data_IF_099443516222
#
_entry.id   IF_099443516222
#
_cell.length_a   1.000
_cell.length_b   1.000
_cell.length_c   1.000
_cell.angle_alpha   90.00
_cell.angle_beta   90.00
_cell.angle_gamma   90.00
#
_symmetry.space_group_name_H-M   'P 1'
#
loop_
_entity.id
_entity.type
_entity.pdbx_description
1 polymer ?
#
# COMPACT_ATOMS: atom_id res chain seq x y z
N UNK A 1 15.40 -0.08 -7.87
CA UNK A 1 13.73 -0.74 -8.38
C UNK A 1 13.51 -1.82 -7.62
N UNK A 2 12.01 -1.84 -7.49
CA UNK A 2 11.52 -2.83 -6.78
C UNK A 2 11.13 -3.85 -8.07
N UNK A 3 11.12 -5.26 -7.85
CA UNK A 3 10.75 -6.23 -8.18
C UNK A 3 9.30 -6.61 -7.82
N UNK A 4 8.50 -6.95 -8.47
CA UNK A 4 7.04 -7.45 -8.39
C UNK A 4 7.42 -9.00 -7.45
N UNK A 5 6.72 -9.39 -6.29
CA UNK A 5 6.26 -9.99 -5.48
C UNK A 5 6.05 -11.39 -6.51
N UNK A 6 6.20 -12.66 -6.24
CA UNK A 6 5.49 -13.62 -7.21
C UNK A 6 3.86 -13.53 -6.26
N UNK A 7 3.79 -13.38 -5.15
CA UNK A 7 2.57 -13.22 -4.62
C UNK A 7 2.60 -12.54 -3.46
N UNK A 8 2.56 -10.69 -3.17
CA UNK A 8 3.05 -10.20 -2.58
C UNK A 8 1.76 -10.90 -0.86
N UNK A 9 2.79 -10.20 0.00
CA UNK A 9 1.97 -11.15 1.03
C UNK A 9 1.44 -9.16 2.35
N UNK A 10 0.64 -9.28 2.60
CA UNK A 10 0.50 -8.48 3.80
C UNK A 10 -0.30 -8.71 4.87
N UNK A 11 0.70 -7.80 5.99
CA UNK A 11 1.11 -8.63 7.41
C UNK A 11 0.38 -7.15 8.10
N UNK A 12 -0.37 -7.01 9.64
CA UNK A 12 -0.43 -6.36 10.42
C UNK A 12 0.78 -6.55 11.78
N UNK A 13 0.44 -5.24 11.92
CA UNK A 13 1.56 -5.38 12.74
C UNK A 13 1.19 -3.95 13.92
N UNK A 14 1.60 -3.80 15.23
CA UNK A 14 1.74 -2.66 15.93
C UNK A 14 2.68 -1.14 15.82
N UNK A 15 2.25 -0.16 15.47
CA UNK A 15 2.65 1.24 15.45
C UNK A 15 2.71 1.95 16.53
N UNK A 16 3.65 2.92 16.13
CA UNK A 16 2.95 4.50 17.04
C UNK A 16 1.70 4.55 16.43
N UNK A 17 1.08 4.19 15.45
CA UNK A 17 -0.26 4.83 14.87
C UNK A 17 -1.14 3.83 15.42
N UNK A 18 -1.05 2.69 16.15
CA UNK A 18 -2.07 1.39 16.26
C UNK A 18 -1.64 0.35 15.54
N UNK A 19 -2.56 -0.75 15.29
CA UNK A 19 -1.90 -1.85 14.45
C UNK A 19 -2.33 -0.85 12.69
N UNK A 20 -1.34 -1.45 11.65
CA UNK A 20 -1.50 -1.28 10.47
C UNK A 20 -0.45 -2.20 9.84
N UNK A 21 -0.93 -2.04 8.24
CA UNK A 21 -0.53 -3.03 7.34
C UNK A 21 0.99 -2.40 7.24
N UNK A 22 1.83 -3.47 6.97
CA UNK A 22 3.04 -3.86 6.13
C UNK A 22 3.41 -5.11 5.19
N UNK A 23 4.19 -5.25 4.24
CA UNK A 23 4.34 -6.21 3.71
C UNK A 23 5.14 -7.43 4.45
N UNK A 24 5.55 -8.77 4.02
CA UNK A 24 6.29 -9.81 4.45
C UNK A 24 7.84 -9.51 4.73
N UNK A 25 8.16 -8.06 4.17
CA UNK A 25 9.41 -7.91 4.52
C UNK A 25 9.78 -6.70 5.60
N UNK A 26 8.53 -6.31 6.27
CA UNK A 26 8.58 -5.32 7.51
C UNK A 26 8.24 -3.61 7.02
N UNK A 27 8.08 -3.76 5.25
CA UNK A 27 7.65 -2.41 5.51
C UNK A 27 6.41 -1.71 4.84
N UNK A 28 6.27 -0.67 5.73
CA UNK A 28 4.88 -0.04 5.78
C UNK A 28 4.20 0.12 4.77
N UNK A 29 2.78 0.25 4.51
CA UNK A 29 2.16 0.44 3.05
C UNK A 29 1.18 1.07 3.69
N UNK A 30 0.97 2.38 2.24
CA UNK A 30 0.06 3.61 2.65
C UNK A 30 -1.11 3.48 1.68
N UNK A 31 -1.90 4.48 1.54
CA UNK A 31 -2.68 4.74 0.64
C UNK A 31 -3.04 6.11 0.48
N UNK A 32 -3.64 6.61 -0.45
CA UNK A 32 -3.72 7.67 -1.05
C UNK A 32 -5.02 8.39 -1.17
N UNK A 33 -5.06 9.62 -0.30
CA UNK A 33 -6.26 10.05 -0.03
C UNK A 33 -6.85 10.52 -1.03
N UNK A 34 -6.48 10.89 -2.48
CA UNK A 34 -7.18 10.97 -4.30
C UNK A 34 -7.71 9.63 -5.02
N UNK A 35 -7.20 9.11 -4.35
CA UNK A 35 -7.32 7.34 -4.96
C UNK A 35 -8.99 7.33 -4.86
N UNK A 36 -9.44 6.22 -5.99
CA UNK A 36 -10.58 6.30 -5.86
C UNK A 36 -11.36 4.60 -5.48
N UNK A 37 -12.21 4.16 -5.43
CA UNK A 37 -12.14 2.91 -4.71
C UNK A 37 -11.70 2.21 -6.27
N UNK A 38 -10.60 0.87 -6.23
CA UNK A 38 -10.07 0.55 -6.97
C UNK A 38 -9.46 0.85 -8.47
N UNK A 39 -9.06 2.04 -8.09
CA UNK A 39 -8.47 3.26 -9.26
C UNK A 39 -7.34 4.21 -8.45
N UNK A 40 -6.57 4.06 -9.43
CA UNK A 40 -4.80 4.79 -8.84
C UNK A 40 -4.78 5.80 -9.37
N UNK A 41 -4.58 7.15 -8.62
CA UNK A 41 -4.16 8.55 -8.91
C UNK A 41 -2.55 8.85 -9.39
N UNK A 42 -2.09 7.79 -8.46
CA UNK A 42 -0.46 8.31 -8.71
C UNK A 42 -0.13 7.10 -9.86
N UNK A 43 -0.20 8.26 -11.13
CA UNK A 43 0.35 7.26 -12.54
C UNK A 43 1.31 8.24 -13.27
N UNK A 44 1.59 9.03 -12.42
CA UNK A 44 2.79 10.19 -12.71
C UNK A 44 4.45 9.40 -12.75
N UNK A 45 5.04 9.70 -13.54
CA UNK A 45 6.81 9.23 -12.94
C UNK A 45 7.23 9.68 -11.79
N UNK A 46 6.97 10.98 -11.60
CA UNK A 46 7.48 11.49 -10.25
C UNK A 46 6.56 10.66 -9.13
N UNK A 47 5.47 10.62 -9.00
CA UNK A 47 4.53 10.02 -8.26
C UNK A 47 4.92 8.62 -8.27
N UNK A 48 5.06 7.62 -9.10
CA UNK A 48 5.36 6.16 -8.74
C UNK A 48 6.71 6.21 -8.41
N UNK A 49 8.00 7.38 -8.89
CA UNK A 49 8.79 7.12 -8.77
C UNK A 49 9.50 7.10 -6.76
N UNK A 50 8.27 8.56 -5.95
CA UNK A 50 8.26 8.58 -4.94
C UNK A 50 7.49 7.60 -4.14
N UNK A 51 6.49 7.09 -4.53
CA UNK A 51 5.53 6.46 -3.93
C UNK A 51 5.29 5.04 -4.79
N UNK A 52 5.94 4.09 -4.80
CA UNK A 52 6.03 2.97 -5.68
C UNK A 52 4.72 1.80 -5.41
N UNK A 53 4.15 1.82 -6.42
CA UNK A 53 3.07 0.57 -5.64
C UNK A 53 3.36 -0.61 -5.45
N UNK A 54 2.42 -1.24 -4.35
CA UNK A 54 2.50 -2.60 -3.82
C UNK A 54 2.06 -3.64 -5.32
N UNK A 55 2.91 -4.46 -6.10
CA UNK A 55 2.77 -5.43 -7.11
C UNK A 55 2.85 -6.82 -6.65
N UNK A 56 1.96 -7.64 -7.53
CA UNK A 56 1.96 -8.65 -7.41
C UNK A 56 1.79 -9.26 -8.81
N UNK A 57 2.61 -10.86 -8.68
CA UNK A 57 1.74 -11.67 -9.84
C UNK A 57 0.85 -12.15 -9.97
N UNK A 58 0.43 -12.88 -8.56
CA UNK A 58 -0.77 -13.44 -8.18
C UNK A 58 -1.52 -12.81 -7.17
N UNK A 59 -2.88 -13.11 -6.95
CA UNK A 59 -3.29 -13.07 -5.48
C UNK A 59 -2.80 -12.81 -4.24
N UNK A 60 -3.16 -11.26 -3.90
CA UNK A 60 -2.15 -11.46 -2.51
C UNK A 60 -2.66 -11.85 -1.54
N UNK A 61 -1.54 -12.83 -0.69
CA UNK A 61 -2.09 -13.10 0.33
C UNK A 61 -2.20 -12.18 2.29
N UNK A 62 -3.10 -13.63 2.58
CA UNK A 62 -3.19 -12.20 4.19
C UNK A 62 -2.18 -12.72 4.72
N UNK A 63 -1.65 -12.37 6.05
CA UNK A 63 -1.12 -12.46 7.14
C UNK A 63 -2.05 -12.39 8.50
N UNK A 64 -1.45 -12.99 9.15
CA UNK A 64 -2.02 -12.40 10.61
C UNK A 64 -2.46 -10.81 10.63
N UNK A 65 -3.63 -10.97 11.41
CA UNK A 65 -4.36 -9.54 11.50
C UNK A 65 -4.86 -8.76 10.19
N UNK A 66 -4.76 -9.44 8.69
CA UNK A 66 -5.66 -8.81 7.77
C UNK A 66 -6.47 -9.97 7.81
N UNK A 67 -7.62 -9.05 7.13
CA UNK A 67 -8.75 -9.09 6.81
C UNK A 67 -8.50 -9.85 5.07
N UNK A 68 -8.17 -10.98 4.60
CA UNK A 68 -8.05 -11.60 3.24
C UNK A 68 -9.70 -11.33 2.42
N UNK A 69 -10.59 -10.88 3.04
CA UNK A 69 -11.87 -10.31 1.86
C UNK A 69 -11.66 -9.07 2.09
N UNK A 70 -10.80 -8.31 2.00
CA UNK A 70 -10.56 -7.11 1.29
C UNK A 70 -9.41 -6.97 0.86
N UNK A 71 -8.64 -7.75 0.66
CA UNK A 71 -7.51 -8.00 -0.18
C UNK A 71 -8.02 -8.04 -1.62
N UNK A 72 -7.36 -7.13 -2.69
CA UNK A 72 -7.71 -7.67 -4.08
C UNK A 72 -6.68 -7.08 -4.81
N UNK A 73 -6.74 -6.90 -6.18
CA UNK A 73 -5.73 -6.18 -7.02
C UNK A 73 -6.31 -5.05 -7.90
N UNK A 74 -5.85 -4.30 -8.76
CA UNK A 74 -6.05 -3.55 -9.85
C UNK A 74 -5.18 -3.65 -10.76
N UNK A 75 -5.26 -3.42 -11.77
CA UNK A 75 -4.35 -3.87 -13.22
C UNK A 75 -3.61 -1.79 -13.95
N UNK A 76 -2.93 -2.14 -13.45
CA UNK A 76 -2.22 -0.70 -14.07
C UNK A 76 -1.92 -0.51 -15.52
N UNK A 77 -2.12 0.75 -15.93
CA UNK A 77 -2.03 1.10 -17.48
C UNK A 77 -0.88 -0.02 -18.00
N UNK A 78 0.40 -0.15 -17.26
CA UNK A 78 1.98 -1.12 -17.83
C UNK A 78 1.27 -2.71 -17.70
N UNK A 79 0.33 -3.04 -17.12
CA UNK A 79 -0.11 -4.31 -17.53
C UNK A 79 0.19 -5.01 -15.81
N UNK A 80 0.92 -4.17 -15.04
CA UNK A 80 1.20 -4.91 -13.78
C UNK A 80 -0.12 -4.55 -12.41
N UNK A 81 -0.33 -5.89 -12.02
CA UNK A 81 -0.94 -5.94 -10.84
C UNK A 81 -0.47 -5.67 -9.24
N UNK A 82 -1.69 -3.95 -9.15
CA UNK A 82 -1.32 -3.19 -7.85
C UNK A 82 -2.43 -4.01 -6.47
N UNK A 83 -1.77 -4.44 -5.40
CA UNK A 83 -2.57 -4.96 -4.40
C UNK A 83 -3.72 -3.82 -3.93
N UNK A 84 -4.51 -3.87 -3.71
CA UNK A 84 -5.44 -3.09 -3.07
C UNK A 84 -6.16 -3.53 -1.48
N UNK A 85 -6.74 -2.96 -0.98
CA UNK A 85 -7.44 -3.43 0.45
C UNK A 85 -8.46 -2.59 0.60
N UNK A 86 -9.43 -2.96 1.24
CA UNK A 86 -10.68 -2.48 1.30
C UNK A 86 -11.15 -1.46 -0.13
N UNK A 87 -10.88 -1.83 -1.53
CA UNK A 87 -10.75 -0.96 -2.46
C UNK A 87 -9.59 -0.15 -2.76
N UNK A 88 -9.22 0.36 -1.75
CA UNK A 88 -7.77 0.96 -1.55
C UNK A 88 -6.26 0.59 -2.55
N UNK A 89 -5.86 1.74 -3.30
CA UNK A 89 -4.28 0.67 -3.91
C UNK A 89 -3.70 1.15 -2.93
N UNK A 90 -2.11 0.05 -2.71
CA UNK A 90 -1.84 -0.14 -1.42
C UNK A 90 -0.13 0.64 -2.27
N UNK A 91 0.38 1.24 -1.53
CA UNK A 91 1.58 2.37 -1.73
C UNK A 91 2.53 1.77 -1.16
N UNK A 92 4.30 1.85 -1.60
CA UNK A 92 5.33 2.18 -0.65
C UNK A 92 5.63 3.54 -0.43
N UNK A 93 6.50 4.04 0.10
CA UNK A 93 7.65 5.26 0.32
C UNK A 93 8.43 5.01 -0.19
N UNK A 94 9.54 5.36 -1.38
CA UNK A 94 10.87 5.12 -1.78
C UNK A 94 12.21 5.31 -0.40
N UNK A 95 11.69 5.75 0.12
CA UNK A 95 12.64 6.44 1.45
C UNK A 95 12.91 5.95 3.00
N UNK A 96 11.80 4.58 2.63
CA UNK A 96 11.57 4.09 3.92
C UNK A 96 12.27 2.79 3.88
N UNK A 97 13.01 2.27 4.59
CA UNK A 97 13.08 0.92 5.20
C UNK A 97 12.26 -0.21 5.98
N UNK A 98 12.31 -1.32 6.28
CA UNK A 98 11.18 -2.04 7.28
C UNK A 98 11.31 -1.39 8.48
N UNK A 99 10.01 -1.17 8.96
CA UNK A 99 9.95 -0.51 10.49
C UNK A 99 9.78 0.31 10.47
N UNK A 100 10.00 1.55 9.31
CA UNK A 100 10.11 2.90 9.60
C UNK A 100 9.07 3.49 8.78
N UNK A 101 8.19 4.75 9.60
CA UNK A 101 6.90 5.18 9.24
C UNK A 101 7.15 6.85 9.47
N UNK A 102 7.45 7.01 8.51
CA UNK A 102 7.97 8.46 8.02
C UNK A 102 6.75 9.70 7.54
N UNK A 103 6.30 9.17 6.38
CA UNK A 103 5.08 9.99 5.52
C UNK A 103 3.80 9.69 6.40
N UNK A 104 3.52 9.14 7.54
CA UNK A 104 1.59 9.00 7.98
C UNK A 104 1.31 10.93 7.55
N UNK A 105 0.25 10.83 7.19
CA UNK A 105 -0.86 12.35 7.16
C UNK A 105 0.10 13.11 6.23
N UNK A 106 1.35 13.34 5.12
CA UNK A 106 1.90 13.41 4.50
C UNK A 106 0.71 14.38 3.05
N UNK A 107 1.15 15.57 2.74
CA UNK A 107 0.39 16.03 1.85
C UNK A 107 1.17 16.08 0.50
N UNK A 108 1.58 15.36 -0.16
CA UNK A 108 2.33 15.26 -1.09
C UNK A 108 1.79 14.68 -2.41
N UNK A 109 2.06 15.23 -3.68
CA UNK A 109 1.66 14.87 -5.14
C UNK A 109 0.06 14.76 -5.21
N UNK A 110 -0.79 16.36 -4.47
CA UNK A 110 -2.14 16.77 -4.28
C UNK A 110 -2.95 16.06 -3.60
N UNK A 111 -2.37 14.90 -2.71
CA UNK A 111 -3.67 14.45 -1.69
C UNK A 111 -2.26 14.12 -0.41
N UNK A 112 -3.28 13.60 0.70
CA UNK A 112 -2.12 13.29 1.72
C UNK A 112 -1.93 11.59 1.44
N UNK A 113 -0.75 11.36 2.53
CA UNK A 113 -0.87 9.83 2.35
C UNK A 113 -0.92 9.44 3.47
N UNK A 114 -1.62 7.65 3.77
CA UNK A 114 -2.06 7.48 5.12
C UNK A 114 -1.84 6.04 5.04
N UNK A 115 -0.91 5.57 6.42
CA UNK A 115 -0.72 3.98 6.69
C UNK A 115 -2.28 3.66 6.89
N UNK A 116 -2.57 2.23 6.78
CA UNK A 116 -4.22 1.60 7.00
C UNK A 116 -3.85 0.69 8.23
N UNK A 117 -5.23 0.97 8.80
CA UNK A 117 -5.87 0.03 9.69
C UNK A 117 -6.34 -1.42 9.08
N UNK A 118 -5.81 -2.45 9.91
CA UNK A 118 -6.41 -3.92 9.19
C UNK A 118 -8.38 -3.97 8.79
N UNK A 119 -8.77 -2.89 8.83
CA UNK A 119 -9.97 -2.76 8.68
C UNK A 119 -10.28 -1.82 7.42
N UNK A 120 -9.54 -1.46 6.50
CA UNK A 120 -8.95 -0.73 5.49
C UNK A 120 -9.52 0.60 5.69
N UNK A 121 -9.19 1.16 6.47
CA UNK A 121 -9.23 2.45 6.96
C UNK A 121 -7.98 3.19 6.98
N UNK A 122 -7.77 4.88 6.67
CA UNK A 122 -6.45 5.20 6.75
C UNK A 122 -6.34 5.25 8.63
N UNK A 123 -4.99 5.25 9.08
CA UNK A 123 -4.97 5.19 10.47
C UNK A 123 -4.82 6.86 10.93
N UNK A 124 -5.84 7.17 11.99
CA UNK A 124 -6.15 8.47 12.62
C UNK A 124 -4.92 8.91 13.31
#
# INVERSE_FOLDING_TARGET
MRVPAKRARIVAKGSDFGRVLFDASGQVVYVFEIDRQNRSNCTSADCVKAWPPVLTREPPSAGAGVNEDLLGTIRRSDGKLQVTYNGRPLYFYEHEGPGEIKCHNVDLHGGRWWVVTPRGEPAS
#
